data_IF_734350138200
#
_entry.id   IF_734350138200
#
_cell.length_a   1.000
_cell.length_b   1.000
_cell.length_c   1.000
_cell.angle_alpha   90.00
_cell.angle_beta   90.00
_cell.angle_gamma   90.00
#
_symmetry.space_group_name_H-M   'P 1'
#
loop_
_entity.id
_entity.type
_entity.pdbx_description
1 polymer ?
#
# COMPACT_ATOMS: atom_id res chain seq x y z
N UNK A 1 2.58 -8.93 -17.16
CA UNK A 1 1.67 -8.54 -17.58
C UNK A 1 0.95 -7.16 -17.39
N UNK A 2 1.74 -6.51 -17.18
CA UNK A 2 1.89 -4.95 -17.07
C UNK A 2 2.59 -4.27 -17.67
N UNK A 3 3.10 -4.98 -18.23
CA UNK A 3 4.50 -4.21 -19.50
C UNK A 3 3.73 -4.42 -20.85
N UNK A 4 3.16 -5.29 -21.36
CA UNK A 4 2.81 -5.39 -22.36
C UNK A 4 2.12 -4.00 -23.03
N UNK A 5 1.62 -2.84 -22.45
CA UNK A 5 0.96 -2.04 -22.85
C UNK A 5 1.30 -0.83 -22.71
N UNK A 6 2.30 -0.64 -22.92
CA UNK A 6 2.52 1.07 -22.71
C UNK A 6 2.47 2.14 -23.80
N UNK A 7 2.23 0.97 -24.90
CA UNK A 7 1.98 2.11 -26.36
C UNK A 7 0.80 2.34 -27.13
N UNK A 8 -0.34 2.05 -25.55
CA UNK A 8 -1.76 2.54 -26.21
C UNK A 8 -2.52 2.84 -24.58
N UNK A 9 -2.41 3.54 -23.23
CA UNK A 9 -2.63 3.49 -22.16
C UNK A 9 -1.94 4.83 -21.25
N UNK A 10 -2.56 5.65 -21.70
CA UNK A 10 -2.34 7.12 -20.70
C UNK A 10 -3.57 7.04 -19.80
N UNK A 11 -4.90 6.20 -20.22
CA UNK A 11 -5.77 7.01 -19.18
C UNK A 11 -5.94 5.72 -18.14
N UNK A 12 -5.54 4.70 -18.28
CA UNK A 12 -5.26 3.18 -17.13
C UNK A 12 -4.21 3.14 -16.16
N UNK A 13 -3.58 3.98 -16.43
CA UNK A 13 -2.17 4.09 -15.62
C UNK A 13 -2.40 4.55 -14.70
N UNK A 14 -2.98 6.13 -14.72
CA UNK A 14 -3.49 7.19 -13.68
C UNK A 14 -4.05 6.36 -12.56
N UNK A 15 -4.88 5.09 -12.85
CA UNK A 15 -6.38 4.85 -11.75
C UNK A 15 -5.33 4.41 -10.77
N UNK A 16 -4.42 3.61 -10.85
CA UNK A 16 -4.22 2.93 -9.95
C UNK A 16 -3.35 4.19 -8.64
N UNK A 17 -2.97 4.94 -9.25
CA UNK A 17 -2.19 6.32 -8.59
C UNK A 17 -3.47 6.84 -7.76
N UNK A 18 -4.58 6.94 -7.99
CA UNK A 18 -5.71 8.11 -7.23
C UNK A 18 -6.08 6.74 -6.31
N UNK A 19 -6.61 5.65 -7.03
CA UNK A 19 -7.55 4.54 -6.21
C UNK A 19 -6.94 4.08 -5.29
N UNK A 20 -5.73 3.57 -5.32
CA UNK A 20 -4.75 2.86 -4.56
C UNK A 20 -4.30 4.18 -2.86
N UNK A 21 -4.39 5.30 -2.99
CA UNK A 21 -4.35 5.96 -1.39
C UNK A 21 -5.95 6.20 -1.03
N UNK A 22 -6.77 6.30 -2.03
CA UNK A 22 -8.10 6.44 -1.92
C UNK A 22 -8.34 5.35 -0.72
N UNK A 23 -7.50 4.36 -1.29
CA UNK A 23 -8.21 2.78 -0.64
C UNK A 23 -7.38 2.55 0.63
N UNK A 24 -6.54 2.84 0.62
CA UNK A 24 -5.68 3.25 2.50
C UNK A 24 -6.35 3.99 3.12
N UNK A 25 -6.79 5.40 2.77
CA UNK A 25 -7.47 6.00 3.89
C UNK A 25 -8.89 5.92 4.11
N UNK A 26 -9.38 4.89 3.36
CA UNK A 26 -10.96 4.31 3.59
C UNK A 26 -10.64 3.36 4.63
N UNK A 27 -9.87 2.12 4.07
CA UNK A 27 -9.59 1.45 5.16
C UNK A 27 -9.21 1.96 6.56
N UNK A 28 -8.04 2.49 6.66
CA UNK A 28 -7.75 3.56 8.05
C UNK A 28 -9.21 3.88 8.90
N UNK A 29 -9.88 4.61 8.08
CA UNK A 29 -11.15 5.29 8.73
C UNK A 29 -12.31 3.75 9.07
N UNK A 30 -12.06 3.06 8.55
CA UNK A 30 -12.62 1.13 8.80
C UNK A 30 -12.30 0.74 9.90
N UNK A 31 -11.35 0.84 10.14
CA UNK A 31 -10.62 0.04 11.22
C UNK A 31 -10.83 0.79 12.58
N UNK A 32 -10.75 2.35 12.46
CA UNK A 32 -11.16 3.27 13.54
C UNK A 32 -12.15 3.11 13.93
N UNK A 33 -13.13 3.08 12.81
CA UNK A 33 -15.02 2.87 13.22
C UNK A 33 -14.70 1.42 14.15
N UNK A 34 -14.23 0.10 13.80
CA UNK A 34 -14.17 -1.23 13.99
C UNK A 34 -13.50 -1.04 15.44
N UNK A 35 -12.45 -0.34 15.87
CA UNK A 35 -11.65 -0.29 17.21
C UNK A 35 -12.57 -0.64 18.63
N UNK A 36 -13.78 -0.04 18.62
CA UNK A 36 -14.74 -0.08 19.64
C UNK A 36 -15.41 -1.54 19.72
N UNK A 37 -15.59 -2.17 18.61
CA UNK A 37 -16.44 -3.51 18.42
C UNK A 37 -15.18 -4.52 18.63
N UNK A 38 -13.73 -4.57 18.17
CA UNK A 38 -12.56 -5.10 17.66
C UNK A 38 -11.17 -4.88 18.78
N UNK A 39 -11.59 -5.48 19.73
CA UNK A 39 -10.16 -4.75 20.81
C UNK A 39 -9.13 -5.54 20.38
N UNK A 40 -8.84 -6.82 19.48
CA UNK A 40 -8.12 -6.94 19.10
C UNK A 40 -7.39 -6.00 17.93
N UNK A 41 -7.40 -5.30 17.46
CA UNK A 41 -6.85 -4.12 16.54
C UNK A 41 -5.82 -3.28 17.30
N UNK A 42 -6.54 -3.20 18.71
CA UNK A 42 -5.50 -2.42 19.61
C UNK A 42 -3.94 -3.13 19.67
N UNK A 43 -3.93 -4.36 19.98
CA UNK A 43 -3.20 -5.36 20.50
C UNK A 43 -2.19 -6.62 19.67
N UNK A 44 -3.11 -7.15 18.29
CA UNK A 44 -3.06 -8.07 17.39
C UNK A 44 -2.21 -7.37 16.61
N UNK A 45 -1.35 -6.42 16.54
CA UNK A 45 -0.41 -6.23 15.53
C UNK A 45 1.05 -6.91 15.84
N UNK A 46 2.07 -6.86 14.52
CA UNK A 46 3.37 -6.73 14.65
C UNK A 46 3.87 -6.19 16.22
N UNK A 47 5.06 -7.08 16.25
CA UNK A 47 5.87 -6.53 17.60
C UNK A 47 6.24 -4.87 17.64
N UNK A 48 6.66 -4.31 16.20
CA UNK A 48 6.79 -3.14 16.29
C UNK A 48 5.45 -1.98 15.71
N UNK A 49 4.17 -3.38 15.91
CA UNK A 49 3.50 -1.99 15.05
C UNK A 49 2.40 -2.68 16.20
N UNK A 50 1.84 -2.56 17.30
CA UNK A 50 0.95 -3.70 17.68
C UNK A 50 -0.64 -2.91 17.42
N UNK A 51 -0.72 -1.55 17.64
CA UNK A 51 -2.15 -0.99 17.46
C UNK A 51 -2.23 -0.41 15.70
N UNK A 52 -3.44 -0.68 15.37
CA UNK A 52 -3.29 -0.76 13.85
C UNK A 52 -4.17 0.59 13.73
N UNK A 53 -4.57 1.48 14.63
CA UNK A 53 -5.26 2.46 14.67
C UNK A 53 -4.07 3.84 14.75
N UNK A 54 -3.76 2.97 15.24
CA UNK A 54 -2.34 4.77 15.48
C UNK A 54 -1.48 4.26 13.76
N UNK A 55 -0.99 5.61 13.29
CA UNK A 55 0.00 5.58 11.91
C UNK A 55 1.38 4.98 12.74
N UNK A 56 2.21 3.69 12.25
CA UNK A 56 3.56 3.28 12.27
C UNK A 56 4.40 4.58 13.04
N UNK A 57 4.61 4.56 14.21
CA UNK A 57 5.85 5.47 15.20
C UNK A 57 6.88 5.54 14.99
N UNK A 58 7.27 4.52 14.51
CA UNK A 58 8.76 4.41 13.68
C UNK A 58 9.07 4.31 12.38
N UNK A 59 7.57 4.54 11.62
CA UNK A 59 8.22 4.70 9.90
C UNK A 59 8.77 3.19 8.94
N UNK A 60 8.55 2.32 10.21
CA UNK A 60 9.11 0.73 9.48
C UNK A 60 7.96 0.32 8.45
N UNK A 61 7.13 0.31 8.55
CA UNK A 61 6.50 -0.15 7.40
C UNK A 61 5.72 0.77 6.21
N UNK A 62 5.85 1.91 6.12
CA UNK A 62 6.26 2.95 4.93
C UNK A 62 6.93 2.69 4.30
N UNK A 63 8.69 2.48 4.80
CA UNK A 63 9.83 2.26 4.64
C UNK A 63 10.32 1.06 3.57
N UNK A 64 9.54 0.45 4.48
CA UNK A 64 9.72 -0.95 3.94
C UNK A 64 8.77 -0.91 2.15
N UNK A 65 7.65 -0.53 2.46
CA UNK A 65 6.71 -0.35 1.37
C UNK A 65 7.61 0.57 0.39
N UNK A 66 7.82 1.23 0.44
CA UNK A 66 8.77 2.39 -0.71
C UNK A 66 10.06 1.33 -0.99
N UNK A 67 10.30 1.22 -0.47
CA UNK A 67 11.69 -0.24 -0.86
C UNK A 67 11.16 -1.16 -1.70
N UNK A 68 10.06 -1.34 -1.85
CA UNK A 68 9.34 -2.57 -2.77
C UNK A 68 8.72 -1.68 -3.67
N UNK A 69 8.09 -0.65 -3.76
CA UNK A 69 7.68 -0.01 -5.08
C UNK A 69 8.90 0.31 -5.76
N UNK A 70 9.62 0.79 -5.33
CA UNK A 70 11.24 0.86 -5.71
C UNK A 70 11.73 -0.19 -6.63
N UNK A 71 11.86 -1.59 -6.32
CA UNK A 71 11.99 -3.04 -6.48
C UNK A 71 11.24 -3.13 -7.85
N UNK A 72 9.70 -3.19 -7.77
CA UNK A 72 8.70 -3.64 -8.62
C UNK A 72 8.94 -2.87 -10.09
N UNK A 73 9.39 -1.24 -10.01
CA UNK A 73 9.51 -0.59 -11.12
C UNK A 73 10.65 -1.16 -11.92
N UNK A 74 11.62 -1.25 -10.88
CA UNK A 74 12.84 -1.62 -11.58
C UNK A 74 12.98 -3.25 -12.30
N UNK A 75 12.14 -4.01 -11.66
CA UNK A 75 11.78 -5.48 -12.17
C UNK A 75 11.24 -5.23 -13.46
N UNK A 76 10.25 -4.09 -13.11
CA UNK A 76 8.58 -3.83 -14.36
C UNK A 76 9.68 -3.91 -15.58
N UNK A 77 10.67 -3.04 -15.06
CA UNK A 77 11.36 -1.71 -16.24
C UNK A 77 12.53 -2.89 -17.58
N UNK A 78 12.65 -3.76 -16.35
CA UNK A 78 13.88 -4.83 -16.78
C UNK A 78 13.25 -5.96 -17.84
N UNK A 79 12.05 -6.29 -17.05
CA UNK A 79 11.57 -7.39 -17.96
C UNK A 79 10.85 -6.62 -19.33
N UNK A 80 10.58 -5.91 -19.77
CA UNK A 80 10.66 -4.98 -20.84
C UNK A 80 11.30 -5.15 -21.88
N UNK A 81 12.86 -5.15 -21.42
CA UNK A 81 14.16 -5.20 -22.04
C UNK A 81 14.41 -6.25 -22.83
N UNK A 82 13.69 -7.38 -22.72
CA UNK A 82 13.48 -8.96 -22.67
C UNK A 82 12.73 -9.08 -23.92
#
# INVERSE_FOLDING_TARGET
>A
MLCLCSHRLGLASYLPLIVTPYTLITLHIAVSNMVDNVPSLKGGGAFWFTDLTTPDALCIFPMITSLFIMLTSEVCSQFLQI
#
